data_IF_778950060184
#
_entry.id   IF_778950060184
#
_cell.length_a   1.000
_cell.length_b   1.000
_cell.length_c   1.000
_cell.angle_alpha   90.00
_cell.angle_beta   90.00
_cell.angle_gamma   90.00
#
_symmetry.space_group_name_H-M   'P 1'
#
loop_
_entity.id
_entity.type
_entity.pdbx_description
1 polymer ?
#
# COMPACT_ATOMS: atom_id res chain seq x y z
N UNK A 1 1.92 7.72 -14.45
CA UNK A 1 2.04 7.64 -12.99
C UNK A 1 1.33 6.48 -12.81
N UNK A 2 2.07 5.54 -11.92
CA UNK A 2 2.08 4.70 -11.45
C UNK A 2 1.17 4.20 -10.04
N UNK A 3 0.21 3.59 -9.86
CA UNK A 3 -0.45 3.68 -8.82
C UNK A 3 -0.11 2.37 -8.21
N UNK A 4 -0.77 2.17 -6.74
CA UNK A 4 0.20 0.05 -6.22
C UNK A 4 -1.30 0.44 -5.56
N UNK A 5 -2.03 -0.81 -5.69
CA UNK A 5 -3.10 -1.26 -4.75
C UNK A 5 -2.32 -1.64 -3.37
N UNK A 6 -2.86 -1.28 -2.30
CA UNK A 6 -2.20 -1.31 -1.18
C UNK A 6 -3.23 -2.51 -0.36
N UNK A 7 -3.06 -3.20 0.62
CA UNK A 7 -3.77 -4.16 1.00
C UNK A 7 -2.82 -4.96 2.96
N UNK A 8 -3.71 -3.88 3.83
CA UNK A 8 -2.71 -4.23 4.99
C UNK A 8 -3.01 -5.99 5.35
N UNK A 9 -2.45 -6.36 5.62
CA UNK A 9 -2.51 -8.35 6.65
C UNK A 9 -3.18 -8.12 7.86
N UNK A 10 -3.06 -7.10 8.38
CA UNK A 10 -3.45 -7.08 10.07
C UNK A 10 -5.18 -6.50 9.79
N UNK A 11 -5.11 -5.71 9.24
CA UNK A 11 -6.73 -4.85 9.50
C UNK A 11 -7.70 -4.86 8.13
N UNK A 12 -6.74 -5.92 6.92
CA UNK A 12 -7.71 -5.79 5.83
C UNK A 12 -8.35 -4.79 5.08
N UNK A 13 -7.33 -3.81 5.01
CA UNK A 13 -7.94 -2.40 4.56
C UNK A 13 -7.28 -2.42 3.51
N UNK A 14 -8.03 -1.86 2.02
CA UNK A 14 -7.67 -1.72 1.28
C UNK A 14 -7.59 -0.44 0.34
N UNK A 15 -7.01 -0.23 -0.27
CA UNK A 15 -6.48 1.26 -0.35
C UNK A 15 -5.72 1.55 -2.27
N UNK A 16 -5.65 2.64 -2.75
CA UNK A 16 -4.87 2.91 -3.53
C UNK A 16 -3.96 4.05 -3.59
N UNK A 17 -2.88 3.92 -3.77
CA UNK A 17 -1.37 4.49 -3.30
C UNK A 17 -0.55 5.35 -4.01
N UNK A 18 -0.05 6.48 -4.15
CA UNK A 18 0.53 6.89 -5.34
C UNK A 18 2.39 6.33 -4.84
N UNK A 19 3.10 6.43 -5.53
CA UNK A 19 4.57 5.72 -5.58
C UNK A 19 5.14 6.79 -4.06
N UNK A 20 4.99 8.02 -4.05
CA UNK A 20 5.16 8.97 -2.01
C UNK A 20 4.80 8.48 -1.08
N UNK A 21 3.18 7.84 -1.54
CA UNK A 21 1.96 7.34 -0.43
C UNK A 21 2.92 5.87 0.34
N UNK A 22 3.04 4.94 -0.68
CA UNK A 22 3.86 3.65 -0.60
C UNK A 22 4.67 3.82 0.38
N UNK A 23 6.17 4.24 -0.22
CA UNK A 23 6.81 5.11 0.69
C UNK A 23 6.86 4.90 2.43
N UNK A 24 6.35 6.15 2.10
CA UNK A 24 5.42 6.34 3.34
C UNK A 24 4.84 5.65 4.60
N UNK A 25 4.20 4.63 3.62
CA UNK A 25 3.49 3.33 4.29
C UNK A 25 4.36 2.53 5.24
N UNK A 26 5.52 2.61 3.99
CA UNK A 26 6.52 1.38 4.46
C UNK A 26 7.50 1.83 5.53
N UNK A 27 7.70 2.99 5.74
CA UNK A 27 8.52 3.73 7.13
C UNK A 27 7.81 4.11 7.97
N UNK A 28 6.41 4.34 7.82
CA UNK A 28 5.47 4.43 9.39
C UNK A 28 4.79 3.53 9.82
N UNK A 29 4.32 2.83 8.63
CA UNK A 29 3.67 1.50 9.16
C UNK A 29 2.07 1.49 8.70
N UNK A 30 1.25 1.27 8.34
CA UNK A 30 -0.46 1.10 8.13
C UNK A 30 -1.01 2.33 8.83
N UNK A 31 -1.09 2.99 8.02
CA UNK A 31 -2.04 4.38 8.28
C UNK A 31 -3.10 4.22 9.02
N UNK A 32 -3.68 3.03 9.39
CA UNK A 32 -4.90 2.75 9.64
C UNK A 32 -5.34 2.20 11.04
N UNK A 33 -4.07 1.04 11.16
CA UNK A 33 -3.70 0.40 12.41
C UNK A 33 -2.36 0.44 13.22
N UNK A 34 -1.38 1.34 12.54
CA UNK A 34 0.45 0.85 12.51
C UNK A 34 0.66 -0.27 12.69
N UNK A 35 -0.05 -1.41 12.08
CA UNK A 35 0.88 -2.47 11.79
C UNK A 35 1.80 -2.79 10.83
N UNK A 36 3.21 -3.56 10.86
CA UNK A 36 3.92 -3.80 10.14
C UNK A 36 3.40 -3.81 8.55
N UNK A 37 4.22 -3.16 7.52
CA UNK A 37 4.09 -3.14 6.55
C UNK A 37 5.38 -3.56 5.21
N UNK A 38 5.16 -4.18 4.80
CA UNK A 38 6.28 -4.86 3.62
C UNK A 38 5.47 -4.46 1.43
N UNK A 39 7.19 -4.63 1.19
CA UNK A 39 6.56 -3.46 -0.53
C UNK A 39 5.76 -5.18 -0.47
N UNK A 40 5.95 -6.38 -0.26
CA UNK A 40 4.67 -7.02 -0.96
C UNK A 40 3.23 -7.02 -0.69
N UNK A 41 2.35 -6.42 0.20
CA UNK A 41 1.76 -5.78 0.66
C UNK A 41 1.01 -4.57 -0.61
N UNK A 42 2.44 -4.39 -1.90
CA UNK A 42 1.54 -3.17 -2.61
C UNK A 42 1.60 -3.74 -3.88
N UNK A 43 0.47 -3.97 -4.93
CA UNK A 43 0.10 -4.79 -5.95
C UNK A 43 0.69 -3.54 -6.86
N UNK A 44 1.33 -3.95 -8.03
CA UNK A 44 1.10 -2.31 -9.06
C UNK A 44 -0.44 -2.44 -9.52
N UNK A 45 -0.92 -1.31 -9.64
CA UNK A 45 -2.31 -1.14 -10.41
C UNK A 45 -2.04 -0.83 -11.92
N UNK A 46 -1.62 -1.81 -12.33
CA UNK A 46 -1.73 -1.41 -14.08
C UNK A 46 -3.23 -1.98 -14.36
N UNK A 47 -3.20 -0.55 -15.17
CA UNK A 47 -4.99 -0.67 -15.84
C UNK A 47 -4.92 -1.66 -16.75
N UNK A 48 -5.69 -2.70 -16.36
CA UNK A 48 -5.71 -4.00 -17.68
C UNK A 48 -6.28 -3.36 -18.76
N UNK A 49 -5.20 -3.63 -20.36
CA UNK A 49 -5.73 -2.75 -21.26
C UNK A 49 -6.49 -3.52 -22.19
#
# INVERSE_FOLDING_TARGET
METYHFTCPDCRREFTVTEPMREATLENGCPVCGGPVTRTHFAVDTPSA
#
